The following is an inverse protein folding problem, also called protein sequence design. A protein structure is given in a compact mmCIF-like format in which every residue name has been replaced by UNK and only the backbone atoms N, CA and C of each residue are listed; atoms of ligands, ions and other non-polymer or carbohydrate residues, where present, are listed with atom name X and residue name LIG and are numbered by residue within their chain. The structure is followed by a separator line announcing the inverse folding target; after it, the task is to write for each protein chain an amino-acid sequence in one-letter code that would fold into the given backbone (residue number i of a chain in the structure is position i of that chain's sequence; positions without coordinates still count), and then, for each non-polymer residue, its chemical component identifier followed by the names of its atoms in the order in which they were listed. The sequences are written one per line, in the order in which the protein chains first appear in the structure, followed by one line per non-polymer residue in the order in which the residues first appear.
data_IF_272125661618
#
_entry.id   IF_272125661618
#
_cell.length_a   1.000
_cell.length_b   1.000
_cell.length_c   1.000
_cell.angle_alpha   90.00
_cell.angle_beta   90.00
_cell.angle_gamma   90.00
#
_symmetry.space_group_name_H-M   'P 1'
#
loop_
_entity.id
_entity.type
_entity.pdbx_description
1 polymer ?
#
# COMPACT_ATOMS: atom_id res chain seq x y z
N UNK A 1 -16.40 -28.92 -15.38
CA UNK A 1 -15.77 -28.76 -13.45
C UNK A 1 -14.95 -28.31 -14.27
N UNK A 2 -14.01 -27.12 -13.78
CA UNK A 2 -12.96 -26.03 -14.19
C UNK A 2 -12.16 -26.80 -13.03
N UNK A 3 -10.58 -27.99 -13.18
CA UNK A 3 -10.29 -27.87 -12.28
C UNK A 3 -9.87 -27.14 -10.84
N UNK A 4 -10.20 -27.13 -9.44
CA UNK A 4 -10.32 -25.74 -8.85
C UNK A 4 -8.66 -25.79 -8.41
N UNK A 5 -8.34 -24.21 -8.80
CA UNK A 5 -6.60 -24.09 -8.45
C UNK A 5 -6.42 -24.59 -6.86
N UNK A 6 -5.16 -25.28 -6.98
CA UNK A 6 -4.50 -25.52 -6.30
C UNK A 6 -4.03 -24.47 -4.84
N UNK A 7 -4.07 -23.49 -5.77
CA UNK A 7 -3.22 -21.51 -5.50
C UNK A 7 -4.44 -20.61 -5.48
N UNK A 8 -4.12 -19.82 -4.13
CA UNK A 8 -4.60 -18.54 -4.18
C UNK A 8 -3.52 -17.59 -4.86
N UNK A 9 -3.49 -16.54 -6.03
CA UNK A 9 -2.42 -15.70 -6.19
C UNK A 9 -3.17 -14.24 -5.76
N UNK A 10 -2.25 -13.68 -5.20
CA UNK A 10 -2.29 -12.33 -4.65
C UNK A 10 -1.47 -11.40 -5.45
N UNK A 11 -1.88 -10.23 -6.87
CA UNK A 11 -0.95 -9.53 -6.96
C UNK A 11 -0.85 -8.40 -5.90
N UNK A 12 0.26 -8.67 -5.38
CA UNK A 12 0.48 -7.00 -4.99
C UNK A 12 1.61 -6.08 -5.14
N UNK A 13 1.33 -4.87 -4.98
CA UNK A 13 1.92 -3.96 -5.75
C UNK A 13 2.12 -2.56 -5.07
N UNK A 14 3.10 -1.88 -4.86
CA UNK A 14 3.55 -0.68 -4.15
C UNK A 14 2.83 0.34 -6.01
N UNK A 15 1.89 1.47 -4.98
CA UNK A 15 1.55 2.33 -6.02
C UNK A 15 2.51 3.11 -7.14
N UNK A 16 1.91 3.54 -8.02
CA UNK A 16 3.00 4.37 -9.22
C UNK A 16 3.80 5.82 -8.52
N UNK A 17 4.38 6.03 -8.97
CA UNK A 17 5.34 7.13 -8.27
C UNK A 17 4.43 8.51 -8.11
N UNK A 18 4.20 8.78 -6.59
CA UNK A 18 3.58 10.53 -6.38
C UNK A 18 4.50 11.62 -6.44
N UNK A 19 3.76 12.72 -6.43
CA UNK A 19 4.24 13.81 -6.64
C UNK A 19 5.07 14.00 -5.48
N UNK A 20 5.29 13.66 -3.99
CA UNK A 20 6.12 13.86 -2.52
C UNK A 20 7.00 12.41 -3.06
N UNK A 21 6.97 11.46 -3.98
CA UNK A 21 7.81 10.86 -4.19
C UNK A 21 9.01 11.67 -5.04
N UNK A 22 8.54 11.87 -6.25
CA UNK A 22 9.44 12.65 -6.71
C UNK A 22 10.02 13.56 -6.44
N UNK A 23 9.83 14.49 -5.39
CA UNK A 23 10.08 15.56 -4.54
C UNK A 23 11.17 15.08 -3.68
N UNK A 24 11.62 13.76 -3.38
CA UNK A 24 11.74 13.12 -2.49
C UNK A 24 11.31 13.38 -1.18
N UNK A 25 10.35 13.36 -0.66
CA UNK A 25 9.15 14.32 0.47
C UNK A 25 8.84 12.64 1.36
N UNK A 26 8.67 12.88 2.68
CA UNK A 26 7.94 12.10 3.18
C UNK A 26 6.26 11.87 3.07
N UNK A 27 6.11 11.18 2.35
CA UNK A 27 4.56 11.43 2.25
C UNK A 27 4.02 10.91 3.10
N UNK A 28 3.92 10.12 4.02
CA UNK A 28 2.91 8.94 5.03
C UNK A 28 1.23 9.17 4.54
N UNK A 29 0.57 9.58 5.30
CA UNK A 29 -0.36 9.91 4.87
C UNK A 29 -1.35 11.15 4.21
N UNK A 30 0.36 12.07 3.82
CA UNK A 30 -0.54 12.65 2.90
C UNK A 30 -1.01 12.54 1.88
N UNK A 31 -2.01 13.30 0.76
CA UNK A 31 -3.17 12.57 -0.33
C UNK A 31 -2.47 13.19 -1.42
N UNK A 32 -1.15 12.76 -1.91
CA UNK A 32 -0.48 13.42 -2.82
C UNK A 32 -1.18 12.39 -4.03
N UNK A 33 -1.17 12.88 -5.07
CA UNK A 33 -1.16 12.26 -5.84
C UNK A 33 -0.19 11.92 -7.14
N UNK A 34 -0.51 10.49 -8.05
CA UNK A 34 0.36 10.01 -9.29
C UNK A 34 1.00 11.07 -10.02
N UNK A 35 2.54 11.31 -10.19
CA UNK A 35 2.85 12.00 -11.65
C UNK A 35 2.30 11.34 -12.68
N UNK A 36 2.32 11.87 -13.80
CA UNK A 36 2.52 11.29 -14.99
C UNK A 36 2.76 9.69 -15.08
N UNK A 37 4.52 9.99 -14.47
CA UNK A 37 5.15 8.65 -14.81
C UNK A 37 4.48 7.26 -13.92
N UNK A 38 3.78 8.25 -12.48
CA UNK A 38 3.06 7.12 -11.61
C UNK A 38 2.48 6.69 -12.42
N UNK A 39 1.35 6.93 -12.96
CA UNK A 39 -0.14 6.87 -13.60
C UNK A 39 0.57 6.06 -14.92
N UNK A 40 1.98 5.90 -15.96
CA UNK A 40 2.21 4.87 -16.74
C UNK A 40 3.01 3.69 -16.23
N UNK A 41 3.28 3.77 -15.13
CA UNK A 41 3.75 2.86 -14.47
C UNK A 41 2.80 1.91 -14.11
N UNK A 42 1.03 2.56 -13.60
CA UNK A 42 0.53 2.03 -12.97
C UNK A 42 -0.31 1.48 -14.12
N UNK A 43 -0.31 1.70 -15.61
CA UNK A 43 -0.47 1.16 -16.52
C UNK A 43 -0.28 -0.23 -16.96
N UNK A 44 1.14 0.26 -17.18
CA UNK A 44 2.03 -0.96 -17.62
C UNK A 44 1.68 -2.11 -16.51
N UNK A 45 1.79 -2.04 -15.40
CA UNK A 45 1.58 -2.87 -14.11
C UNK A 45 0.32 -3.78 -14.38
N UNK A 46 -0.72 -2.90 -15.12
CA UNK A 46 -2.45 -3.35 -15.61
C UNK A 46 -1.48 -4.51 -17.00
N UNK A 47 -0.83 -3.80 -18.11
CA UNK A 47 -0.52 -5.02 -18.92
C UNK A 47 0.48 -6.54 -18.65
N UNK A 48 0.97 -6.11 -17.74
CA UNK A 48 1.95 -7.17 -17.17
C UNK A 48 0.95 -8.55 -16.34
N UNK A 49 -0.35 -7.92 -15.30
CA UNK A 49 -0.83 -8.32 -14.89
C UNK A 49 -1.79 -9.70 -16.07
N UNK A 50 -2.34 -8.66 -16.74
CA UNK A 50 -3.00 -9.05 -18.07
C UNK A 50 -2.49 -10.14 -18.26
N UNK A 51 -1.03 -10.03 -19.38
CA UNK A 51 -0.28 -11.36 -19.55
C UNK A 51 -0.04 -12.51 -19.10
N UNK A 52 0.78 -12.00 -17.69
CA UNK A 52 0.57 -13.50 -16.70
C UNK A 52 -0.83 -13.97 -16.59
N UNK A 53 -2.10 -13.40 -16.79
CA UNK A 53 -3.27 -14.32 -16.38
C UNK A 53 -3.79 -14.94 -17.75
N UNK A 54 -3.11 -14.31 -18.89
CA UNK A 54 -3.31 -14.78 -20.19
C UNK A 54 -2.56 -16.28 -20.42
N UNK A 55 -1.16 -15.77 -19.84
CA UNK A 55 -0.31 -17.22 -20.24
C UNK A 55 0.07 -18.22 -19.39
N UNK A 56 -1.05 -17.90 -18.78
CA UNK A 56 -0.40 -18.77 -17.09
C UNK A 56 -2.25 -19.43 -16.92
N UNK A 57 -2.98 -18.60 -17.94
CA UNK A 57 -4.50 -19.53 -17.98
C UNK A 57 -5.18 -19.29 -16.38
N UNK A 58 -4.49 -18.17 -15.60
CA UNK A 58 -5.06 -18.02 -14.41
C UNK A 58 -6.43 -16.65 -14.59
N UNK A 59 -7.44 -16.96 -14.26
CA UNK A 59 -8.41 -15.44 -14.12
C UNK A 59 -8.38 -14.73 -13.65
N UNK A 60 -8.30 -13.37 -14.05
CA UNK A 60 -8.03 -11.96 -13.80
C UNK A 60 -8.51 -11.48 -12.12
N UNK A 61 -8.18 -10.45 -11.51
CA UNK A 61 -8.54 -10.92 -9.98
C UNK A 61 -10.16 -10.41 -10.05
N UNK A 62 -10.60 -11.16 -8.87
CA UNK A 62 -12.13 -11.22 -8.83
C UNK A 62 -11.95 -9.73 -7.42
N UNK A 63 -11.10 -9.78 -6.81
CA UNK A 63 -11.80 -8.48 -6.06
C UNK A 63 -10.34 -7.49 -5.51
N UNK A 64 -10.55 -6.69 -5.31
CA UNK A 64 -8.99 -5.42 -5.46
C UNK A 64 -9.27 -4.74 -3.91
N UNK A 65 -8.27 -4.39 -3.42
CA UNK A 65 -7.81 -3.82 -1.62
C UNK A 65 -6.81 -2.88 -2.04
N UNK A 66 -7.02 -1.95 -1.18
CA UNK A 66 -6.23 -0.79 -1.52
C UNK A 66 -6.62 0.61 0.11
N UNK A 67 -5.57 0.55 -0.09
CA UNK A 67 -5.57 2.32 1.04
C UNK A 67 -6.98 3.25 0.64
N UNK A 68 -7.00 4.28 1.67
CA UNK A 68 -7.70 5.10 2.04
C UNK A 68 -6.76 6.40 1.39
N UNK A 69 -5.58 5.92 0.49
CA UNK A 69 -4.77 7.57 0.20
C UNK A 69 -4.71 7.08 -1.68
N UNK A 70 -5.24 8.32 -1.96
CA UNK A 70 -5.42 8.78 -3.58
C UNK A 70 -4.75 8.28 -4.45
N UNK A 71 -3.34 8.14 -3.79
CA UNK A 71 -2.63 7.53 -4.99
C UNK A 71 -2.57 5.97 -5.36
N UNK A 72 -3.01 5.41 -4.39
CA UNK A 72 -3.21 3.81 -4.87
C UNK A 72 -4.38 3.30 -5.11
N UNK A 73 -5.57 4.75 -5.12
CA UNK A 73 -6.78 4.28 -5.79
C UNK A 73 -6.55 4.60 -7.15
N UNK A 74 -6.00 5.50 -7.41
CA UNK A 74 -5.16 6.16 -9.10
C UNK A 74 -4.58 5.27 -9.92
N UNK A 75 -3.57 4.03 -8.67
CA UNK A 75 -3.36 3.14 -9.05
C UNK A 75 -3.59 1.81 -9.39
N UNK A 76 -4.62 1.54 -8.77
CA UNK A 76 -5.88 0.76 -8.89
C UNK A 76 -6.85 0.89 -10.59
N UNK A 77 -7.26 1.95 -10.32
CA UNK A 77 -8.02 2.43 -11.26
C UNK A 77 -7.30 1.90 -12.87
N UNK A 78 -5.92 2.90 -12.63
CA UNK A 78 -5.22 2.47 -13.70
C UNK A 78 -4.73 1.01 -14.26
N UNK A 79 -4.44 -0.16 -13.04
CA UNK A 79 -4.57 -1.18 -13.43
C UNK A 79 -5.67 -1.94 -14.29
N UNK A 80 -6.97 -1.88 -13.48
CA UNK A 80 -8.09 -2.10 -14.00
C UNK A 80 -8.41 -1.62 -15.26
N UNK A 81 -8.25 -0.24 -15.90
CA UNK A 81 -8.73 0.01 -17.05
C UNK A 81 -7.82 -0.71 -18.58
N UNK A 82 -6.79 -1.60 -17.77
CA UNK A 82 -5.95 -1.99 -18.37
C UNK A 82 -6.67 -3.61 -18.47
N UNK A 83 -6.97 -4.08 -17.66
CA UNK A 83 -8.07 -5.67 -17.48
C UNK A 83 -9.61 -4.92 -18.26
N UNK A 84 -9.68 -4.20 -18.56
CA UNK A 84 -10.81 -4.13 -18.58
C UNK A 84 -12.17 -3.93 -17.78
N UNK A 85 -12.30 -4.00 -16.74
CA UNK A 85 -12.72 -3.80 -15.34
C UNK A 85 -12.71 -2.25 -15.04
N UNK A 86 -13.89 -1.74 -14.14
CA UNK A 86 -13.91 -0.79 -13.26
C UNK A 86 -14.57 -1.32 -12.13
N UNK A 87 -13.90 -0.41 -11.18
CA UNK A 87 -14.19 -1.07 -9.65
C UNK A 87 -15.03 0.07 -9.08
N UNK A 88 -15.58 -0.89 -8.20
CA UNK A 88 -16.49 -0.26 -7.60
C UNK A 88 -15.66 -0.39 -5.85
N UNK A 89 -15.31 1.25 -5.54
CA UNK A 89 -15.03 1.46 -3.79
C UNK A 89 -16.09 1.21 -2.66
N UNK A 90 -15.48 0.55 -2.41
CA UNK A 90 -16.22 0.30 -0.91
C UNK A 90 -15.05 0.78 0.38
N UNK A 91 -15.61 1.39 1.27
CA UNK A 91 -14.74 1.97 2.64
C UNK A 91 -15.27 0.67 3.83
N UNK A 92 -14.26 0.55 4.04
CA UNK A 92 -14.27 -0.83 5.47
C UNK A 92 -13.61 -0.61 6.60
N UNK A 93 -14.71 -0.47 7.68
CA UNK A 93 -13.55 -0.29 8.51
C UNK A 93 -13.97 -1.83 9.88
N UNK A 94 -13.40 -0.83 10.79
CA UNK A 94 -13.85 -2.46 12.09
C UNK A 94 -12.65 -3.10 12.91
N UNK A 95 -13.11 -3.60 13.94
CA UNK A 95 -12.24 -3.80 14.41
C UNK A 95 -11.86 -5.61 14.06
N UNK A 96 -10.77 -6.33 14.72
CA UNK A 96 -11.44 -7.62 13.95
C UNK A 96 -12.12 -8.37 13.92
N UNK A 97 -12.83 -8.83 14.86
CA UNK A 97 -14.26 -9.26 14.97
C UNK A 97 -15.04 -8.64 13.75
N UNK A 98 -14.96 -7.74 13.88
CA UNK A 98 -16.36 -6.93 12.80
C UNK A 98 -15.53 -7.38 11.34
N UNK A 99 -14.60 -7.35 11.07
CA UNK A 99 -13.39 -7.78 10.28
C UNK A 99 -13.82 -9.02 9.02
N UNK A 100 -14.12 -10.29 10.41
CA UNK A 100 -14.30 -11.28 10.31
C UNK A 100 -15.65 -11.96 9.94
N UNK A 101 -16.29 -10.99 10.20
CA UNK A 101 -18.05 -10.74 9.98
C UNK A 101 -18.62 -10.65 8.40
N UNK A 102 -17.26 -9.27 7.67
CA UNK A 102 -17.66 -8.69 6.91
C UNK A 102 -18.34 -9.35 5.52
N UNK A 103 -19.38 -9.43 4.82
CA UNK A 103 -19.83 -10.23 4.05
C UNK A 103 -19.03 -9.56 3.00
N UNK A 104 -19.34 -10.97 1.51
CA UNK A 104 -18.06 -10.68 0.63
C UNK A 104 -19.07 -9.63 -0.11
N UNK A 105 -18.48 -8.58 -0.70
CA UNK A 105 -19.45 -8.03 -1.67
C UNK A 105 -19.85 -8.47 -3.52
N UNK A 106 -21.60 -8.27 -3.70
CA UNK A 106 -22.29 -8.41 -4.07
C UNK A 106 -21.65 -8.30 -5.39
N UNK A 107 -21.62 -9.09 -6.41
CA UNK A 107 -21.65 -9.22 -7.95
C UNK A 107 -22.63 -8.05 -8.34
N UNK A 108 -21.82 -7.09 -9.44
CA UNK A 108 -22.58 -5.85 -9.88
C UNK A 108 -22.48 -6.28 -11.47
N UNK A 109 -22.25 -5.69 -12.22
CA UNK A 109 -22.00 -6.12 -13.46
C UNK A 109 -20.92 -6.86 -13.73
N UNK A 110 -20.82 -7.51 -14.80
CA UNK A 110 -19.34 -8.23 -15.68
C UNK A 110 -17.97 -7.63 -15.86
N UNK A 111 -18.40 -6.65 -15.73
CA UNK A 111 -17.28 -5.80 -15.50
C UNK A 111 -16.73 -4.77 -14.75
N UNK A 112 -17.90 -4.93 -13.78
CA UNK A 112 -17.57 -4.49 -12.36
C UNK A 112 -16.51 -5.32 -11.03
N UNK A 113 -15.73 -4.38 -10.44
CA UNK A 113 -14.81 -5.71 -9.41
C UNK A 113 -15.08 -4.98 -8.21
N UNK A 114 -15.11 -5.20 -7.30
CA UNK A 114 -15.46 -4.52 -5.92
C UNK A 114 -13.47 -4.40 -5.27
N UNK A 115 -13.93 -3.40 -5.10
CA UNK A 115 -12.10 -2.63 -4.44
C UNK A 115 -12.61 -2.16 -2.89
N UNK A 116 -12.37 -3.06 -1.89
CA UNK A 116 -12.31 -2.51 -0.38
C UNK A 116 -10.77 -1.95 -0.29
N UNK A 117 -11.65 -0.71 0.29
CA UNK A 117 -10.18 0.35 1.08
C UNK A 117 -10.14 0.14 1.65
N UNK A 118 -9.40 0.13 2.76
CA UNK A 118 -8.81 0.29 4.00
C UNK A 118 -7.91 1.09 4.36
N UNK A 119 -7.95 1.82 5.82
CA UNK A 119 -6.69 2.60 6.85
C UNK A 119 -5.58 1.69 6.86
N UNK A 120 -6.14 0.40 7.28
CA UNK A 120 -5.37 -0.75 7.27
C UNK A 120 -3.88 -0.96 6.42
N UNK A 121 -4.62 -0.56 4.83
CA UNK A 121 -3.50 -0.12 4.10
C UNK A 121 -2.58 0.46 3.36
N UNK A 122 -3.30 1.76 4.15
CA UNK A 122 -2.13 3.19 4.20
C UNK A 122 -0.44 2.72 4.27
N UNK A 123 -0.08 3.39 3.73
CA UNK A 123 1.74 3.65 4.11
C UNK A 123 1.55 4.11 5.74
N UNK A 124 2.85 3.85 6.40
CA UNK A 124 3.21 4.03 7.71
C UNK A 124 2.58 5.79 8.45
N UNK A 125 2.61 5.78 8.77
CA UNK A 125 2.36 7.81 9.05
C UNK A 125 3.29 7.70 9.95
N UNK A 126 4.44 8.78 8.83
CA UNK A 126 5.86 9.29 9.17
C UNK A 126 5.83 10.36 10.36
N UNK A 127 4.71 10.74 11.32
CA UNK A 127 4.37 11.41 12.50
C UNK A 127 4.96 13.27 11.83
N UNK A 128 5.54 13.62 12.70
CA UNK A 128 6.07 15.28 12.24
C UNK A 128 7.18 15.10 10.77
N UNK A 129 8.00 13.92 10.49
CA UNK A 129 7.70 13.93 9.44
C UNK A 129 7.42 14.00 8.19
N UNK A 130 6.22 13.87 7.95
CA UNK A 130 5.41 13.90 6.96
C UNK A 130 5.69 15.20 6.19
N UNK A 131 5.77 15.77 4.79
CA UNK A 131 5.95 16.58 4.48
C UNK A 131 7.40 17.00 4.51
N UNK A 132 8.15 16.97 5.45
CA UNK A 132 9.41 17.17 4.98
C UNK A 132 10.18 16.09 4.03
N UNK A 133 11.63 17.18 3.70
CA UNK A 133 12.19 16.18 2.57
C UNK A 133 12.85 15.52 3.50
N UNK A 134 13.89 14.45 2.74
CA UNK A 134 13.93 13.43 3.29
C UNK A 134 15.61 13.76 3.61
N UNK A 135 16.51 14.59 2.81
CA UNK A 135 17.44 14.68 3.12
C UNK A 135 17.67 16.25 3.93
N UNK A 136 16.66 16.71 4.08
CA UNK A 136 17.00 17.57 5.35
C UNK A 136 16.74 16.68 6.81
N UNK A 137 15.77 15.63 6.70
CA UNK A 137 15.50 15.62 7.97
C UNK A 137 16.55 14.26 8.12
N UNK A 138 17.62 13.42 6.88
CA UNK A 138 18.96 12.96 7.31
C UNK A 138 19.86 13.82 7.85
N UNK A 139 19.94 15.32 7.39
CA UNK A 139 21.09 16.36 8.46
C UNK A 139 20.55 16.98 9.66
N UNK A 140 19.19 16.24 9.74
CA UNK A 140 18.90 16.80 11.15
C UNK A 140 18.96 15.84 11.90
N UNK A 141 19.23 14.22 11.66
CA UNK A 141 18.96 13.59 12.38
C UNK A 141 20.00 12.38 12.68
N UNK A 142 20.75 12.68 11.37
CA UNK A 142 21.83 12.11 11.05
C UNK A 142 21.58 11.13 10.63
N UNK A 143 22.73 9.68 9.70
CA UNK A 143 22.79 8.65 8.97
C UNK A 143 21.96 7.64 9.74
N UNK A 144 22.78 7.25 10.92
CA UNK A 144 22.10 6.07 11.84
C UNK A 144 20.73 6.42 12.17
N UNK A 145 20.28 7.46 13.22
CA UNK A 145 19.10 7.83 13.43
C UNK A 145 17.90 7.44 12.22
N UNK A 146 18.37 8.08 11.45
CA UNK A 146 17.81 8.04 10.30
C UNK A 146 17.17 7.10 9.47
N UNK A 147 18.05 6.45 9.32
CA UNK A 147 18.05 4.85 9.04
C UNK A 147 17.70 3.80 10.01
N UNK A 148 18.21 3.68 11.21
CA UNK A 148 16.90 3.54 12.01
C UNK A 148 15.71 3.33 11.98
N UNK A 149 14.66 4.98 12.03
CA UNK A 149 13.26 5.17 11.73
C UNK A 149 12.90 4.74 10.47
N UNK A 150 13.87 4.80 9.70
CA UNK A 150 13.13 4.59 8.28
C UNK A 150 13.02 2.95 8.00
N UNK A 151 13.88 2.36 8.55
CA UNK A 151 14.12 1.17 7.73
C UNK A 151 14.05 0.11 9.17
N UNK A 152 14.42 0.15 9.90
CA UNK A 152 14.38 -1.09 11.54
C UNK A 152 12.75 -1.43 11.50
N UNK A 153 12.80 -1.68 11.92
CA UNK A 153 10.95 -2.93 12.42
C UNK A 153 10.30 -2.29 13.94
N UNK A 154 11.40 -1.27 14.54
CA UNK A 154 10.65 -0.78 15.88
C UNK A 154 10.90 0.79 15.55
N UNK A 155 11.75 1.11 14.76
CA UNK A 155 11.84 2.45 14.34
C UNK A 155 10.72 3.42 14.15
N UNK A 156 10.31 4.33 15.00
CA UNK A 156 9.15 5.07 14.84
C UNK A 156 9.42 6.65 14.77
N UNK A 157 8.86 7.30 13.82
CA UNK A 157 8.91 8.83 13.52
C UNK A 157 8.30 9.56 14.95
N UNK A 158 8.88 10.76 15.36
CA UNK A 158 8.35 11.89 16.41
C UNK A 158 7.10 12.03 16.05
N UNK A 159 5.92 12.42 16.72
CA UNK A 159 4.37 12.32 16.79
C UNK A 159 4.06 13.52 16.10
N UNK A 160 3.46 13.46 15.07
CA UNK A 160 2.64 14.65 14.69
C UNK A 160 1.59 15.43 15.20
N UNK A 161 1.89 16.73 15.74
CA UNK A 161 0.72 17.96 16.24
C UNK A 161 -0.50 17.75 15.28
N UNK A 162 -1.19 16.89 14.93
CA UNK A 162 -1.89 17.44 13.80
C UNK A 162 -2.77 18.28 13.96
N UNK A 163 -3.04 19.03 14.77
CA UNK A 163 -3.91 19.64 15.36
C UNK A 163 -3.01 21.56 15.08
N UNK A 164 -1.82 21.82 15.43
CA UNK A 164 -0.86 22.40 15.32
C UNK A 164 -0.49 22.72 14.12
N UNK A 165 -0.21 21.37 13.41
CA UNK A 165 0.17 21.25 12.11
C UNK A 165 -0.80 22.37 11.14
N UNK A 166 -2.45 21.90 11.55
CA UNK A 166 -3.55 22.48 11.00
C UNK A 166 -3.28 24.10 11.21
N UNK A 167 -3.21 24.39 12.06
CA UNK A 167 -2.80 26.47 12.15
C UNK A 167 -1.67 26.76 12.14
N UNK A 168 -0.44 26.05 12.08
CA UNK A 168 0.52 26.52 11.46
C UNK A 168 0.68 26.72 9.79
N UNK A 169 -0.21 25.84 9.01
CA UNK A 169 0.12 25.82 7.56
C UNK A 169 -0.95 27.02 6.90
N UNK A 170 -1.46 27.66 7.74
CA UNK A 170 -2.53 28.38 7.31
C UNK A 170 -2.17 29.80 7.31
N UNK A 171 -0.84 29.56 7.82
CA UNK A 171 0.21 31.01 7.61
C UNK A 171 1.12 30.77 6.48
N UNK A 172 1.35 30.10 6.18
CA UNK A 172 2.78 29.41 4.96
C UNK A 172 2.05 29.79 3.74
N UNK A 173 2.22 31.10 3.07
CA UNK A 173 1.85 31.13 1.29
C UNK A 173 2.93 30.50 0.87
N UNK A 174 2.97 29.63 0.28
CA UNK A 174 3.72 29.36 -1.22
C UNK A 174 5.15 27.74 -0.42
N UNK A 175 3.86 26.45 -0.26
CA UNK A 175 4.17 25.16 -0.57
C UNK A 175 4.53 25.11 -2.02
N UNK A 176 5.85 24.61 -2.29
CA UNK A 176 6.35 24.34 -3.63
C UNK A 176 5.47 22.98 -4.30
N UNK A 177 4.52 22.48 -3.77
CA UNK A 177 3.86 21.10 -3.75
C UNK A 177 2.73 21.33 -3.87
N UNK A 178 1.48 21.98 -3.49
CA UNK A 178 0.03 22.17 -3.16
C UNK A 178 -0.11 21.44 -1.90
N UNK A 179 0.70 20.61 -1.05
CA UNK A 179 0.25 20.23 -0.16
C UNK A 179 0.15 20.87 1.25
N UNK A 180 -0.16 22.06 1.65
CA UNK A 180 0.02 22.65 2.64
C UNK A 180 -0.51 22.39 3.95
N UNK A 181 -1.97 21.36 3.47
CA UNK A 181 -2.07 20.62 4.72
C UNK A 181 -1.93 18.92 4.23
N UNK A 182 -1.38 18.67 5.62
CA UNK A 182 -0.76 17.13 5.48
C UNK A 182 -1.87 16.62 5.22
N UNK A 183 -3.02 16.65 6.43
CA UNK A 183 -4.18 15.84 6.44
C UNK A 183 -5.69 16.83 6.66
N UNK A 184 -5.83 17.32 5.58
CA UNK A 184 -6.67 18.45 5.66
C UNK A 184 -8.05 18.23 6.09
N UNK A 185 -8.61 16.95 5.72
CA UNK A 185 -10.00 16.12 5.49
C UNK A 185 -9.73 14.79 6.70
N UNK A 186 -8.80 15.11 7.45
CA UNK A 186 -8.64 13.62 8.13
C UNK A 186 -9.98 13.35 9.18
N UNK A 187 -10.63 13.82 9.91
CA UNK A 187 -12.03 13.69 10.32
C UNK A 187 -13.27 13.15 9.92
N UNK A 188 -12.99 14.07 8.34
CA UNK A 188 -14.39 13.56 7.58
C UNK A 188 -13.57 12.05 6.72
N UNK A 189 -12.47 12.21 6.25
CA UNK A 189 -12.16 10.34 5.49
C UNK A 189 -11.93 9.68 6.43
N UNK A 190 -11.67 9.46 7.52
CA UNK A 190 -11.61 8.20 8.07
C UNK A 190 -13.18 7.96 9.14
N UNK A 191 -14.20 8.98 8.90
CA UNK A 191 -15.36 9.04 9.47
C UNK A 191 -15.92 7.83 9.97
N UNK A 192 -15.79 6.72 8.99
CA UNK A 192 -16.44 5.38 8.99
C UNK A 192 -15.64 4.56 9.99
N UNK A 193 -14.33 5.12 10.22
CA UNK A 193 -13.12 3.93 10.78
C UNK A 193 -13.34 4.32 12.51
N UNK A 194 -13.24 5.74 12.51
CA UNK A 194 -13.56 6.56 13.80
C UNK A 194 -15.05 6.36 14.54
N UNK A 195 -15.68 6.22 13.31
CA UNK A 195 -17.65 6.01 14.04
C UNK A 195 -17.63 4.38 14.02
N UNK A 196 -16.71 3.56 14.08
CA UNK A 196 -16.73 2.19 13.96
C UNK A 196 -15.32 1.82 15.74
N UNK A 197 -14.86 2.61 16.54
CA UNK A 197 -14.17 3.00 17.33
C UNK A 197 -12.69 2.74 17.05
N UNK A 198 -12.38 2.99 15.69
CA UNK A 198 -11.14 2.65 15.24
C UNK A 198 -9.91 3.73 15.92
N UNK A 199 -8.40 3.43 16.53
CA UNK A 199 -8.07 4.84 16.75
C UNK A 199 -7.03 4.54 15.66
N UNK A 200 -6.86 6.14 15.05
CA UNK A 200 -5.92 6.08 13.73
C UNK A 200 -4.50 6.92 14.31
N UNK A 201 -3.48 5.91 14.04
CA UNK A 201 -2.18 6.32 14.53
C UNK A 201 -2.09 7.60 14.06
N UNK A 202 -0.95 8.77 14.87
CA UNK A 202 -0.36 10.19 14.92
C UNK A 202 1.05 10.04 14.61
N UNK A 203 2.09 8.65 14.22
CA UNK A 203 3.11 8.16 14.06
C UNK A 203 2.78 6.14 14.14
N UNK A 204 4.04 5.50 13.08
CA UNK A 204 3.58 4.61 13.80
C UNK A 204 5.58 4.01 13.11
N UNK A 205 5.91 2.72 14.16
CA UNK A 205 6.68 2.36 13.73
C UNK A 205 6.52 0.76 12.14
N UNK A 206 7.15 0.13 11.90
CA UNK A 206 6.73 -1.16 11.08
C UNK A 206 6.38 -2.07 11.74
N UNK A 207 6.38 -2.09 12.58
CA UNK A 207 6.00 -3.22 13.75
C UNK A 207 4.31 -3.24 13.99
N UNK A 208 3.98 -1.23 13.98
CA UNK A 208 2.39 -1.15 14.33
C UNK A 208 2.19 -0.92 12.93
N UNK A 209 2.38 -0.87 11.91
CA UNK A 209 1.70 -1.28 10.08
C UNK A 209 1.45 -2.74 10.34
N UNK A 210 2.35 -3.81 10.37
CA UNK A 210 2.48 -5.29 10.69
C UNK A 210 0.94 -5.23 11.62
N UNK A 211 0.95 -5.04 13.00
CA UNK A 211 -0.21 -5.34 13.65
C UNK A 211 -1.62 -5.00 13.28
N UNK A 212 -1.41 -3.59 12.67
CA UNK A 212 -2.65 -3.30 12.19
C UNK A 212 -3.46 -4.02 10.71
N UNK A 213 -2.51 -4.41 9.54
CA UNK A 213 -2.17 -5.26 8.49
C UNK A 213 -3.01 -6.51 8.82
N UNK A 214 -2.34 -7.34 9.91
CA UNK A 214 -2.23 -8.51 10.19
C UNK A 214 -3.89 -9.22 10.20
N UNK A 215 -5.44 -8.50 11.31
CA UNK A 215 -6.43 -8.69 10.94
C UNK A 215 -7.15 -8.63 9.53
N UNK A 216 -6.92 -8.15 8.87
CA UNK A 216 -7.10 -7.66 7.77
C UNK A 216 -6.67 -8.42 6.71
N UNK A 217 -5.60 -8.94 6.63
CA UNK A 217 -5.05 -10.41 6.04
C UNK A 217 -5.95 -11.66 6.45
N UNK A 218 -5.56 -11.65 7.55
CA UNK A 218 -6.65 -13.24 7.85
C UNK A 218 -7.93 -12.67 7.91
N UNK A 219 -8.59 -11.88 8.07
CA UNK A 219 -10.55 -12.05 8.28
C UNK A 219 -10.78 -11.26 6.75
N UNK A 220 -9.72 -10.78 5.78
CA UNK A 220 -10.73 -10.42 4.96
C UNK A 220 -9.86 -11.42 3.79
N UNK A 221 -8.86 -10.70 3.38
CA UNK A 221 -8.24 -11.59 2.43
C UNK A 221 -8.19 -12.79 2.41
N UNK A 222 -7.58 -13.65 3.34
CA UNK A 222 -7.58 -15.09 3.50
C UNK A 222 -8.59 -15.49 3.45
N UNK A 223 -9.48 -15.12 4.22
CA UNK A 223 -11.27 -15.65 4.58
C UNK A 223 -12.07 -15.79 3.36
N UNK A 224 -11.44 -14.41 2.44
CA UNK A 224 -12.45 -14.23 1.02
C UNK A 224 -11.45 -15.59 0.03
N UNK A 225 -10.48 -15.76 -0.02
CA UNK A 225 -9.79 -16.23 -0.97
C UNK A 225 -10.14 -17.60 -0.87
N UNK A 226 -10.38 -18.12 0.83
CA UNK A 226 -11.19 -19.49 0.82
C UNK A 226 -12.74 -19.48 0.31
N UNK A 227 -13.33 -18.55 1.47
CA UNK A 227 -14.77 -18.86 1.28
C UNK A 227 -15.54 -18.68 -0.39
N UNK A 228 -14.85 -17.65 -1.12
CA UNK A 228 -15.02 -17.19 -2.06
C UNK A 228 -14.32 -18.37 -3.15
N UNK A 229 -13.62 -18.99 -3.20
CA UNK A 229 -12.79 -19.92 -3.88
C UNK A 229 -11.98 -19.11 -5.19
N UNK A 230 -11.62 -17.73 -4.32
CA UNK A 230 -11.17 -16.70 -5.47
C UNK A 230 -9.76 -17.37 -5.98
N UNK A 231 -9.86 -17.24 -7.23
CA UNK A 231 -8.27 -17.41 -8.50
C UNK A 231 -7.23 -17.03 -7.84
N UNK A 232 -7.79 -15.26 -8.09
CA UNK A 232 -6.88 -14.29 -7.66
C UNK A 232 -7.51 -13.18 -7.19
N UNK A 233 -6.62 -12.04 -6.60
CA UNK A 233 -7.00 -10.99 -6.03
C UNK A 233 -5.81 -9.84 -6.34
N UNK A 234 -5.56 -8.87 -6.19
CA UNK A 234 -5.14 -7.67 -6.13
C UNK A 234 -4.75 -6.29 -5.03
N UNK A 235 -3.66 -6.31 -4.57
CA UNK A 235 -3.52 -5.64 -3.51
C UNK A 235 -2.50 -4.25 -4.03
N UNK A 236 -3.08 -3.51 -3.93
CA UNK A 236 -2.28 -2.07 -4.37
C UNK A 236 -2.50 -1.62 -3.05
N UNK A 237 -0.83 -1.30 -2.65
CA UNK A 237 -0.38 -0.64 -1.30
C UNK A 237 0.85 0.10 -1.38
N UNK A 238 1.61 0.63 -0.37
CA UNK A 238 2.45 1.73 0.16
C UNK A 238 3.72 0.67 0.40
N UNK A 239 5.41 1.51 0.38
CA UNK A 239 6.66 0.84 0.90
C UNK A 239 6.30 0.00 2.12
N UNK A 240 5.74 0.68 2.70
CA UNK A 240 5.57 0.13 4.36
C UNK A 240 4.71 -1.12 4.03
N UNK A 241 3.11 -1.02 3.80
CA UNK A 241 2.40 -1.80 4.01
C UNK A 241 2.85 -3.20 3.50
N UNK A 242 2.76 -3.00 1.88
CA UNK A 242 4.12 -4.38 1.10
C UNK A 242 4.62 -4.54 1.77
N UNK A 243 5.70 -4.07 2.74
CA UNK A 243 6.37 -4.71 3.11
C UNK A 243 6.40 -5.32 4.83
N UNK A 244 5.38 -4.87 5.00
CA UNK A 244 4.41 -5.84 6.42
C UNK A 244 3.64 -6.88 5.43
N UNK A 245 3.18 -6.92 4.68
CA UNK A 245 2.95 -7.91 3.92
C UNK A 245 3.38 -9.07 3.61
N UNK A 246 4.61 -8.67 3.04
CA UNK A 246 5.54 -9.76 2.95
C UNK A 246 6.25 -10.14 4.35
N UNK A 247 6.57 -9.63 4.92
CA UNK A 247 7.21 -9.81 6.38
C UNK A 247 6.02 -10.95 6.86
N UNK A 248 4.82 -11.43 6.87
CA UNK A 248 3.53 -12.00 7.42
C UNK A 248 3.99 -13.31 6.72
N UNK A 249 3.62 -13.05 5.10
CA UNK A 249 3.56 -14.15 4.24
C UNK A 249 4.80 -15.01 4.08
N UNK A 250 6.28 -14.23 4.02
CA UNK A 250 7.78 -14.93 3.96
C UNK A 250 8.38 -15.46 5.54
N UNK A 251 7.72 -14.94 6.27
CA UNK A 251 8.01 -15.30 8.01
C UNK A 251 9.31 -14.11 8.07
N UNK A 252 9.45 -13.10 7.54
CA UNK A 252 10.78 -12.47 7.15
C UNK A 252 11.26 -11.55 8.45
N UNK A 253 12.68 -12.26 9.20
CA UNK A 253 12.77 -11.36 10.58
C UNK A 253 12.69 -10.39 10.55
N UNK A 254 12.74 -9.86 11.82
CA UNK A 254 12.71 -8.25 12.72
C UNK A 254 13.94 -7.91 12.26
N UNK A 255 14.99 -8.30 12.24
CA UNK A 255 16.42 -7.53 11.33
C UNK A 255 16.88 -7.65 10.03
N UNK A 256 15.70 -9.15 9.13
CA UNK A 256 16.01 -8.58 8.16
C UNK A 256 15.19 -7.95 7.50
N UNK A 257 13.71 -7.21 7.82
CA UNK A 257 13.00 -6.97 7.32
C UNK A 257 13.13 -5.34 6.71
N UNK A 258 14.66 -4.65 7.33
CA UNK A 258 15.53 -3.25 7.34
C UNK A 258 15.92 -3.92 5.57
N UNK A 259 16.36 -4.93 5.26
CA UNK A 259 16.86 -4.90 3.50
C UNK A 259 16.03 -5.35 2.52
N UNK A 260 14.32 -5.12 3.19
CA UNK A 260 13.46 -4.98 1.87
C UNK A 260 13.06 -4.01 1.64
N UNK A 261 13.56 -3.41 -0.16
CA UNK A 261 12.94 -2.30 -0.62
C UNK A 261 11.47 -2.58 -2.03
N UNK A 262 11.10 -2.03 -1.99
CA UNK A 262 9.36 -2.00 -2.40
C UNK A 262 9.93 -1.21 -3.67
N UNK A 263 9.63 -1.72 -5.00
CA UNK A 263 9.89 -0.92 -6.13
C UNK A 263 8.33 -0.08 -6.36
N UNK A 264 8.46 1.02 -6.98
CA UNK A 264 6.86 1.56 -7.31
C UNK A 264 6.21 0.95 -9.10
N UNK A 265 4.75 0.69 -8.84
CA UNK A 265 4.49 0.07 -9.88
C UNK A 265 4.96 -1.17 -10.76
N UNK A 266 5.54 -2.09 -9.65
CA UNK A 266 5.82 -3.20 -10.16
C UNK A 266 5.16 -4.33 -9.78
N UNK A 267 4.34 -5.20 -10.43
CA UNK A 267 3.70 -6.08 -9.48
C UNK A 267 4.47 -7.33 -9.03
N UNK A 268 3.84 -7.31 -8.09
CA UNK A 268 4.84 -8.68 -7.49
C UNK A 268 3.63 -9.80 -7.15
N UNK A 269 3.83 -11.26 -7.45
CA UNK A 269 2.90 -12.15 -7.75
C UNK A 269 3.20 -13.23 -5.98
N UNK A 270 1.97 -13.34 -5.10
CA UNK A 270 2.52 -14.49 -3.91
C UNK A 270 1.76 -15.43 -4.13
N UNK A 271 2.21 -16.63 -4.55
CA UNK A 271 0.68 -17.64 -4.57
C UNK A 271 1.02 -18.55 -3.94
N UNK A 272 -0.21 -18.71 -3.08
CA UNK A 272 -0.34 -19.46 -1.79
C UNK A 272 -0.74 -20.40 -2.00
N UNK A 273 -1.03 -21.62 -0.93
CA UNK A 273 -1.53 -22.77 -1.38
C UNK A 273 -2.95 -22.47 -0.59
N UNK A 274 -3.87 -23.10 -1.01
CA UNK A 274 -5.51 -22.82 -0.58
C UNK A 274 -6.02 -23.33 0.70
N UNK A 275 -4.84 -24.50 1.03
CA UNK A 275 -5.74 -24.83 2.45
C UNK A 275 -5.03 -24.28 3.64
N UNK A 276 -3.93 -23.87 3.68
CA UNK A 276 -3.73 -23.44 4.59
C UNK A 276 -2.26 -22.13 4.54
N UNK A 277 -2.87 -21.60 3.46
CA UNK A 277 -2.06 -20.54 3.12
C UNK A 277 -0.67 -19.87 3.39
N UNK A 278 -0.05 -21.54 3.05
CA UNK A 278 1.55 -21.38 3.06
C UNK A 278 2.14 -20.69 1.97
N UNK A 279 3.27 -19.80 1.93
CA UNK A 279 3.67 -19.80 0.72
C UNK A 279 4.49 -20.61 -0.61
N UNK A 280 3.86 -20.73 -1.51
CA UNK A 280 4.59 -21.65 -2.85
C UNK A 280 5.42 -21.24 -3.25
N UNK A 281 4.96 -19.64 -3.90
CA UNK A 281 5.97 -18.95 -4.72
C UNK A 281 5.72 -17.34 -4.64
N UNK A 282 7.25 -16.69 -4.81
CA UNK A 282 7.06 -15.37 -4.86
C UNK A 282 7.65 -14.95 -6.23
N UNK A 283 7.58 -13.78 -7.33
CA UNK A 283 8.30 -13.19 -7.85
C UNK A 283 7.85 -11.83 -8.40
N UNK A 284 8.15 -11.16 -8.86
CA UNK A 284 7.97 -9.93 -9.92
C UNK A 284 7.83 -10.22 -11.14
N UNK A 285 6.79 -9.53 -11.70
CA UNK A 285 6.13 -10.23 -13.34
C UNK A 285 7.02 -8.87 -13.99
N UNK A 286 7.90 -8.15 -13.70
CA UNK A 286 9.34 -7.38 -14.31
C UNK A 286 10.30 -7.72 -13.37
N UNK A 287 10.99 -8.83 -12.82
CA UNK A 287 12.14 -8.62 -12.51
C UNK A 287 13.43 -7.97 -12.78
N UNK A 288 13.59 -7.62 -13.38
CA UNK A 288 14.96 -6.52 -14.06
C UNK A 288 14.59 -5.09 -13.38
N UNK A 289 13.54 -4.78 -13.51
CA UNK A 289 13.08 -3.14 -13.53
C UNK A 289 12.74 -3.31 -12.15
N UNK A 290 12.26 -4.44 -10.96
CA UNK A 290 12.27 -4.29 -10.01
C UNK A 290 13.42 -4.23 -9.40
N UNK A 291 14.41 -4.99 -9.83
CA UNK A 291 15.95 -5.20 -8.74
C UNK A 291 16.43 -3.24 -9.44
N UNK A 292 16.60 -2.85 -10.46
CA UNK A 292 16.76 -1.53 -10.35
C UNK A 292 15.63 -0.38 -9.72
N UNK A 293 14.45 -0.68 -9.66
CA UNK A 293 13.80 0.43 -9.04
C UNK A 293 13.57 -0.07 -7.65
N UNK A 294 13.80 -0.70 -6.93
CA UNK A 294 14.67 -0.76 -6.00
C UNK A 294 15.91 -0.45 -5.32
N UNK A 295 16.74 -0.21 -6.01
CA UNK A 295 17.37 0.13 -5.64
C UNK A 295 17.99 1.94 -5.71
N UNK A 296 17.33 2.34 -6.61
CA UNK A 296 16.80 3.72 -6.43
C UNK A 296 16.00 4.25 -5.08
N UNK A 297 15.05 3.35 -4.75
CA UNK A 297 14.18 3.62 -3.40
C UNK A 297 15.34 3.26 -2.17
N UNK A 298 16.21 2.37 -2.13
CA UNK A 298 17.55 1.95 -1.36
C UNK A 298 18.18 3.39 -0.68
N UNK A 299 17.97 4.44 -2.01
CA UNK A 299 19.11 5.43 -1.72
C UNK A 299 18.25 7.07 -1.81
N UNK A 300 16.70 6.56 -1.52
CA UNK A 300 16.23 7.96 -1.67
C UNK A 300 16.81 8.61 0.00
N UNK A 301 16.70 9.89 -0.07
CA UNK A 301 17.03 10.79 0.77
C UNK A 301 19.15 10.81 0.94
N UNK A 302 19.76 9.73 0.42
CA UNK A 302 21.40 10.12 0.26
C UNK A 302 21.59 10.78 -1.15
N UNK A 303 20.34 10.79 -1.84
CA UNK A 303 20.94 11.62 -2.94
C UNK A 303 20.78 12.93 -3.27
N UNK A 304 21.85 13.56 -3.35
CA UNK A 304 22.00 15.39 -3.57
C UNK A 304 20.97 15.78 -4.68
N UNK A 305 19.69 16.44 -4.25
CA UNK A 305 18.89 16.91 -5.48
C UNK A 305 19.83 17.34 -7.03
N UNK A 306 18.69 16.59 -7.71
CA UNK A 306 19.23 16.91 -9.05
C UNK A 306 19.16 18.84 -9.06
#
# INVERSE_FOLDING_TARGET
MTAQSATLKIFVLRHGQSELNHENIFCGWIDARLTEKGKSQAAHSGELIKQYCEEHNVPLPQIGYTSRLVRTQQTMEAILNQLHLRPDFQVIGGDAAQLKQLPFPNETDSDVIPVLQTWRLNERHYGSWQGQRKPKILKEYGDEEYMYIRRDYQGKPPHADLNLEMVQQRGEVGSLTGYEFKEPNRQQKYAVEEGQGEKLPESESLKEVVDRINPFLDNVVLRFGKEQNLASCLVVGHGSSVRSILKVFDNISDDDIKDIDIPNGIPLVLELNRNDFSPVKRFYLDPESAVINAAKVRKEGFEKNP
#
